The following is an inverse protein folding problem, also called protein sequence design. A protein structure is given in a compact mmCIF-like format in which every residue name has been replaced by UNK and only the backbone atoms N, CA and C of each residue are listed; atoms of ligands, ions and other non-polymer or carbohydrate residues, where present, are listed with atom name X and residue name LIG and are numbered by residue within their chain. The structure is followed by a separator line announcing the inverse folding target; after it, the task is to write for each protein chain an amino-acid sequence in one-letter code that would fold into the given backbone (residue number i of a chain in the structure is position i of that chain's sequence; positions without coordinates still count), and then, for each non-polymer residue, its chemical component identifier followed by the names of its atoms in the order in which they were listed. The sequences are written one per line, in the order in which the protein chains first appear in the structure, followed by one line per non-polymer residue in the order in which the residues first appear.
data_IF_652113796572
#
_entry.id   IF_652113796572
#
_cell.length_a   1.000
_cell.length_b   1.000
_cell.length_c   1.000
_cell.angle_alpha   90.00
_cell.angle_beta   90.00
_cell.angle_gamma   90.00
#
_symmetry.space_group_name_H-M   'P 1'
#
loop_
_entity.id
_entity.type
_entity.pdbx_description
1 polymer ?
#
# COMPACT_ATOMS: atom_id res chain seq x y z
N UNK A 1 -21.40 65.12 8.68
CA UNK A 1 -21.25 64.01 9.26
C UNK A 1 -20.48 63.26 8.60
N UNK A 2 -18.82 63.94 8.22
CA UNK A 2 -17.86 63.07 7.61
C UNK A 2 -17.65 61.96 8.65
N UNK A 3 -17.81 60.83 7.85
CA UNK A 3 -16.95 59.43 8.15
C UNK A 3 -15.65 59.70 8.25
N UNK A 4 -14.49 59.18 8.97
CA UNK A 4 -13.59 59.31 9.45
C UNK A 4 -13.34 57.93 8.50
N UNK A 5 -12.09 58.19 8.08
CA UNK A 5 -11.63 56.67 7.21
C UNK A 5 -11.03 55.80 8.77
N UNK A 6 -10.85 54.53 8.23
CA UNK A 6 -10.75 53.90 9.37
C UNK A 6 -9.28 53.23 9.20
N UNK A 7 -8.46 53.78 8.85
CA UNK A 7 -6.48 53.43 8.86
C UNK A 7 -6.52 52.48 9.11
N UNK A 8 -6.64 52.32 10.78
CA UNK A 8 -6.19 51.24 11.77
C UNK A 8 -6.68 49.91 11.11
N UNK A 9 -8.36 49.91 11.14
CA UNK A 9 -8.46 48.56 10.86
C UNK A 9 -7.82 48.02 9.22
N UNK A 10 -7.44 48.97 8.33
CA UNK A 10 -6.60 48.64 6.74
C UNK A 10 -5.21 47.93 7.36
N UNK A 11 -4.37 49.11 8.39
CA UNK A 11 -3.20 48.20 8.72
C UNK A 11 -3.22 46.87 9.33
N UNK A 12 -4.43 46.69 10.32
CA UNK A 12 -4.79 45.70 10.94
C UNK A 12 -4.94 44.03 10.38
N UNK A 13 -5.82 44.68 8.58
CA UNK A 13 -6.12 43.91 7.76
C UNK A 13 -4.71 43.54 7.08
N UNK A 14 -3.80 44.08 6.71
CA UNK A 14 -2.67 44.25 5.52
C UNK A 14 -1.54 43.22 6.55
N UNK A 15 -1.55 43.34 7.87
CA UNK A 15 -0.83 42.68 8.91
C UNK A 15 -1.09 40.94 9.31
N UNK A 16 -2.74 40.78 9.11
CA UNK A 16 -3.38 39.85 9.27
C UNK A 16 -2.83 38.95 7.73
N UNK A 17 -3.03 39.68 6.87
CA UNK A 17 -2.60 39.19 5.64
C UNK A 17 -1.55 38.65 5.66
N UNK A 18 -0.59 39.38 5.62
CA UNK A 18 1.33 38.92 5.89
C UNK A 18 0.75 37.83 6.77
N UNK A 19 0.57 38.05 8.10
CA UNK A 19 0.67 36.78 9.13
C UNK A 19 0.34 35.19 8.33
N UNK A 20 -1.02 35.65 7.40
CA UNK A 20 -1.73 34.44 6.87
C UNK A 20 -0.66 33.44 6.09
N UNK A 21 0.18 34.66 4.96
CA UNK A 21 0.69 34.23 4.10
C UNK A 21 2.66 34.02 4.57
N UNK A 22 2.91 34.71 5.88
CA UNK A 22 3.94 33.92 6.62
C UNK A 22 3.70 32.00 7.03
N UNK A 23 2.90 32.07 7.51
CA UNK A 23 2.22 31.09 8.11
C UNK A 23 1.84 29.68 6.61
N UNK A 24 1.01 30.00 6.16
CA UNK A 24 1.42 28.89 4.49
C UNK A 24 2.56 29.25 4.22
N UNK A 25 3.85 30.19 3.73
CA UNK A 25 5.09 29.71 3.08
C UNK A 25 5.60 28.44 3.78
N UNK A 26 5.33 28.72 5.47
CA UNK A 26 6.12 28.25 6.59
C UNK A 26 5.76 26.61 6.50
N UNK A 27 4.33 26.25 6.30
CA UNK A 27 3.80 24.91 6.38
C UNK A 27 3.96 24.34 5.08
N UNK A 28 4.23 24.87 3.94
CA UNK A 28 4.82 24.67 2.69
C UNK A 28 6.30 24.34 2.64
N UNK A 29 7.11 25.25 3.34
CA UNK A 29 8.21 24.68 3.36
C UNK A 29 8.63 23.86 4.49
N UNK A 30 7.86 23.28 5.53
CA UNK A 30 8.47 22.35 6.73
C UNK A 30 7.38 21.12 5.86
N UNK A 31 6.76 21.22 4.88
CA UNK A 31 6.07 20.14 4.53
C UNK A 31 7.30 19.43 3.65
N UNK A 32 8.04 20.48 2.73
CA UNK A 32 8.58 19.95 2.09
C UNK A 32 10.46 19.38 2.56
N UNK A 33 10.95 20.29 3.69
CA UNK A 33 11.42 19.53 4.60
C UNK A 33 11.75 18.03 5.34
N UNK A 34 9.93 17.75 5.61
CA UNK A 34 9.75 17.02 6.09
C UNK A 34 10.44 15.28 5.05
N UNK A 35 9.79 15.63 3.57
CA UNK A 35 10.09 14.93 2.03
C UNK A 35 11.39 14.96 2.23
N UNK A 36 12.20 15.82 2.07
CA UNK A 36 13.33 15.78 1.85
C UNK A 36 13.98 14.97 2.79
N UNK A 37 13.81 14.96 4.12
CA UNK A 37 14.35 14.05 4.69
C UNK A 37 13.83 13.02 4.75
N UNK A 38 12.38 12.42 3.87
CA UNK A 38 12.31 10.94 3.46
C UNK A 38 13.39 10.24 3.20
N UNK A 39 14.30 9.89 3.46
CA UNK A 39 15.14 8.50 3.05
C UNK A 39 14.20 7.71 2.65
N UNK A 40 14.70 7.66 0.69
CA UNK A 40 14.09 6.66 0.17
C UNK A 40 13.94 5.07 0.83
N UNK A 41 12.98 4.40 1.33
CA UNK A 41 12.88 3.14 1.99
C UNK A 41 13.73 2.11 1.16
N UNK A 42 14.99 0.96 1.80
CA UNK A 42 15.58 0.43 1.01
C UNK A 42 14.70 -1.08 0.45
N UNK A 43 14.74 -1.00 -0.43
CA UNK A 43 14.17 -2.24 -1.04
C UNK A 43 13.13 -3.19 -0.32
N UNK A 44 12.22 -3.70 -0.83
CA UNK A 44 12.02 -5.22 0.09
C UNK A 44 12.47 -6.34 -0.43
N UNK A 45 13.75 -6.29 0.21
CA UNK A 45 14.27 -7.97 -0.05
C UNK A 45 13.67 -9.21 0.49
N UNK A 46 13.30 -10.05 -0.44
CA UNK A 46 12.36 -11.31 -0.04
C UNK A 46 13.13 -12.25 1.24
N UNK A 47 11.95 -12.48 2.03
CA UNK A 47 12.40 -12.66 3.76
C UNK A 47 12.64 -13.97 3.30
N UNK A 48 12.92 -15.03 2.67
CA UNK A 48 13.33 -16.40 2.26
C UNK A 48 14.51 -15.96 1.32
N UNK A 49 14.80 -15.78 0.39
CA UNK A 49 16.27 -16.08 -0.01
C UNK A 49 17.02 -14.98 -0.05
N UNK A 50 16.50 -13.60 0.47
CA UNK A 50 17.07 -12.11 0.42
C UNK A 50 17.42 -11.77 -1.06
N UNK A 51 16.77 -12.22 -2.38
CA UNK A 51 16.84 -11.46 -3.25
C UNK A 51 15.93 -10.28 -3.81
N UNK A 52 15.40 -9.29 -4.78
CA UNK A 52 15.01 -8.21 -5.69
C UNK A 52 13.96 -8.60 -5.63
N UNK A 53 12.97 -9.58 -5.11
CA UNK A 53 11.29 -9.57 -5.30
C UNK A 53 10.44 -10.06 -3.76
N UNK A 54 9.35 -9.93 -4.00
CA UNK A 54 8.10 -10.01 -3.10
C UNK A 54 8.53 -11.40 -2.35
N UNK A 55 8.37 -11.43 -0.92
CA UNK A 55 8.29 -13.00 -0.80
C UNK A 55 7.18 -13.84 -1.17
N UNK A 56 6.03 -13.57 -1.51
CA UNK A 56 4.81 -14.14 -2.62
C UNK A 56 5.69 -14.60 -3.44
N UNK A 57 6.42 -13.99 -4.22
CA UNK A 57 6.39 -14.92 -5.58
C UNK A 57 8.35 -15.19 -5.57
N UNK A 58 8.80 -15.99 -4.44
CA UNK A 58 9.69 -16.10 -4.15
C UNK A 58 9.90 -17.77 -4.63
N UNK A 59 10.31 -18.11 -6.05
CA UNK A 59 10.42 -19.03 -6.74
C UNK A 59 11.69 -20.33 -6.62
N UNK A 60 12.77 -19.27 -5.63
CA UNK A 60 13.93 -19.89 -4.88
C UNK A 60 14.24 -21.45 -4.36
N UNK A 61 12.82 -20.37 -3.21
CA UNK A 61 12.77 -22.01 -2.24
C UNK A 61 11.60 -22.86 -2.03
N UNK A 62 12.04 -24.14 -2.37
CA UNK A 62 10.67 -24.81 -2.73
C UNK A 62 9.24 -24.86 -1.61
N UNK A 63 8.50 -24.47 -2.06
CA UNK A 63 7.02 -24.42 -1.47
C UNK A 63 6.80 -25.34 -0.68
N UNK A 64 7.19 -26.29 0.03
CA UNK A 64 7.12 -27.64 1.06
C UNK A 64 8.07 -26.98 2.31
N UNK A 65 8.75 -25.88 1.78
CA UNK A 65 9.85 -25.44 2.72
C UNK A 65 9.36 -24.32 3.42
N UNK A 66 8.75 -23.05 2.55
CA UNK A 66 8.12 -21.84 2.72
C UNK A 66 7.80 -22.08 4.49
N UNK A 67 6.51 -23.57 4.42
CA UNK A 67 5.92 -23.03 5.57
C UNK A 67 6.86 -23.21 6.97
N UNK A 68 7.94 -23.70 7.15
CA UNK A 68 8.70 -24.34 7.75
C UNK A 68 9.82 -23.08 8.16
N UNK A 69 10.28 -22.15 7.22
CA UNK A 69 11.01 -21.27 7.32
C UNK A 69 10.30 -20.13 8.07
N UNK A 70 8.93 -19.65 7.21
CA UNK A 70 7.99 -19.05 7.69
C UNK A 70 8.00 -18.99 9.21
N UNK A 71 7.40 -20.11 10.00
CA UNK A 71 7.55 -20.03 11.39
C UNK A 71 8.58 -19.86 12.09
N UNK A 72 9.86 -20.73 11.85
CA UNK A 72 11.07 -19.87 12.16
C UNK A 72 11.77 -18.75 12.23
N UNK A 73 11.61 -17.98 11.32
CA UNK A 73 11.59 -16.98 11.31
C UNK A 73 10.76 -16.10 11.70
N UNK A 74 8.81 -16.55 11.79
CA UNK A 74 8.06 -15.53 12.62
C UNK A 74 7.51 -14.51 11.25
N UNK A 75 7.51 -14.82 9.94
CA UNK A 75 7.25 -14.22 8.88
C UNK A 75 5.76 -14.88 8.45
N UNK A 76 5.03 -14.96 9.37
CA UNK A 76 3.43 -15.51 9.08
C UNK A 76 2.65 -14.79 8.24
N UNK A 77 2.95 -13.54 8.07
CA UNK A 77 1.75 -12.81 7.66
C UNK A 77 2.42 -11.80 6.62
N UNK A 78 4.06 -12.07 6.09
CA UNK A 78 5.01 -11.81 4.57
C UNK A 78 4.95 -9.96 4.86
N UNK A 79 4.48 -9.31 5.80
CA UNK A 79 4.62 -8.04 6.23
C UNK A 79 5.51 -7.88 7.27
N UNK A 80 6.10 -6.56 7.27
CA UNK A 80 7.23 -6.65 8.38
C UNK A 80 7.05 -6.42 9.68
N UNK A 81 8.66 -7.36 9.61
CA UNK A 81 8.89 -8.34 10.72
C UNK A 81 8.74 -7.83 11.81
N UNK A 82 8.25 -5.93 12.59
CA UNK A 82 7.99 -5.92 13.87
C UNK A 82 6.85 -5.44 14.08
N UNK A 83 5.39 -6.54 14.51
CA UNK A 83 4.47 -5.95 14.69
C UNK A 83 4.32 -7.72 15.83
N UNK A 84 3.48 -7.41 16.81
CA UNK A 84 2.70 -8.39 17.64
C UNK A 84 1.67 -9.25 16.31
N UNK A 85 1.52 -10.38 16.82
CA UNK A 85 0.91 -10.97 15.36
C UNK A 85 -0.55 -10.61 15.66
N UNK A 86 -0.95 -10.61 17.26
CA UNK A 86 -2.44 -9.94 17.50
C UNK A 86 -2.45 -8.43 16.79
N UNK A 87 -1.82 -7.59 16.40
CA UNK A 87 -1.32 -6.28 15.74
C UNK A 87 -1.04 -6.65 14.94
N UNK A 88 -1.12 -7.65 13.61
CA UNK A 88 -0.87 -7.65 12.47
C UNK A 88 -1.77 -7.49 11.85
N UNK A 89 -1.75 -6.20 10.91
CA UNK A 89 -2.88 -6.13 9.88
C UNK A 89 -2.90 -6.94 8.64
N UNK A 90 -1.95 -7.89 8.46
CA UNK A 90 -1.91 -8.98 7.55
C UNK A 90 -2.73 -10.18 7.98
N UNK A 91 -2.43 -10.67 9.30
CA UNK A 91 -3.57 -11.31 9.67
C UNK A 91 -4.97 -10.36 9.72
N UNK A 92 -5.31 -9.49 9.85
CA UNK A 92 -7.00 -9.16 10.75
C UNK A 92 -7.40 -9.41 9.22
N UNK A 93 -6.93 -9.10 7.80
CA UNK A 93 -7.48 -9.31 6.80
C UNK A 93 -7.38 -10.70 6.24
N UNK A 94 -8.26 -11.10 6.39
CA UNK A 94 -8.86 -12.83 5.89
C UNK A 94 -8.19 -13.12 3.98
N UNK A 95 -8.43 -11.85 3.69
CA UNK A 95 -8.50 -12.15 1.86
C UNK A 95 -7.03 -12.76 1.71
N UNK A 96 -6.35 -12.57 2.16
CA UNK A 96 -4.44 -13.18 2.17
C UNK A 96 -3.98 -14.56 2.98
N UNK A 97 -4.72 -14.84 3.69
CA UNK A 97 -4.97 -15.94 5.23
C UNK A 97 -5.38 -17.05 4.17
N UNK A 98 -4.83 -18.19 4.48
CA UNK A 98 -4.78 -19.39 4.33
C UNK A 98 -6.42 -20.13 4.34
N UNK A 99 -7.60 -20.58 3.21
CA UNK A 99 -8.63 -20.59 4.09
C UNK A 99 -8.87 -22.51 4.36
N UNK A 100 -7.44 -23.06 3.75
CA UNK A 100 -7.73 -24.66 3.48
C UNK A 100 -8.15 -25.17 4.82
N UNK A 101 -9.18 -26.16 5.08
CA UNK A 101 -9.25 -27.18 6.09
C UNK A 101 -8.55 -27.69 7.18
N UNK A 102 -7.48 -28.00 6.13
CA UNK A 102 -6.57 -29.00 6.83
C UNK A 102 -5.34 -27.99 7.40
N UNK A 103 -5.48 -26.75 7.25
CA UNK A 103 -4.87 -26.11 8.07
C UNK A 103 -5.59 -25.50 9.06
N UNK A 104 -6.42 -25.11 8.76
CA UNK A 104 -7.67 -24.48 9.89
C UNK A 104 -7.40 -25.66 11.44
N UNK A 105 -7.75 -26.44 10.98
CA UNK A 105 -7.46 -27.94 12.05
C UNK A 105 -6.63 -27.98 13.18
N UNK A 106 -5.11 -27.39 12.32
CA UNK A 106 -4.14 -27.19 13.11
C UNK A 106 -3.43 -25.59 13.61
N UNK A 107 -4.63 -25.05 13.44
CA UNK A 107 -4.65 -23.86 13.85
C UNK A 107 -3.56 -22.92 13.58
N UNK A 108 -2.77 -23.70 11.88
CA UNK A 108 -1.61 -23.15 11.52
C UNK A 108 -2.21 -21.76 10.41
N UNK A 109 -2.05 -20.51 11.26
CA UNK A 109 -2.53 -19.30 9.93
C UNK A 109 -1.61 -18.98 9.47
N UNK A 110 -1.30 -18.92 8.20
CA UNK A 110 -0.59 -18.40 7.47
C UNK A 110 -0.83 -17.48 6.02
N UNK A 111 -0.11 -17.07 5.46
CA UNK A 111 -0.41 -16.38 3.83
C UNK A 111 -0.68 -17.43 3.03
N UNK A 112 -1.77 -17.15 1.89
CA UNK A 112 -2.23 -17.78 0.86
C UNK A 112 -1.05 -18.48 0.55
N UNK A 113 -0.19 -17.60 -0.25
CA UNK A 113 1.12 -17.88 -1.49
C UNK A 113 2.33 -19.07 -0.30
N UNK A 114 2.27 -19.36 0.72
CA UNK A 114 2.95 -20.17 1.66
C UNK A 114 2.71 -21.35 1.86
N UNK A 115 1.40 -21.90 1.61
CA UNK A 115 0.88 -23.11 1.81
C UNK A 115 1.17 -24.01 0.72
N UNK A 116 2.14 -25.21 1.88
CA UNK A 116 1.92 -25.77 0.90
C UNK A 116 0.92 -26.62 -0.04
N UNK A 117 -0.40 -26.73 0.31
CA UNK A 117 -1.12 -27.76 0.20
C UNK A 117 -2.20 -26.33 -0.67
N UNK A 118 -1.88 -25.59 -1.24
CA UNK A 118 -2.23 -24.36 -1.75
C UNK A 118 -2.38 -25.36 -3.49
N UNK A 119 -3.18 -25.30 -4.03
CA UNK A 119 -3.57 -25.65 -5.36
C UNK A 119 -2.51 -24.58 -6.15
N UNK A 120 -2.27 -25.06 -7.68
CA UNK A 120 -1.21 -24.20 -7.92
C UNK A 120 -2.01 -23.08 -8.94
N UNK A 121 -1.78 -22.06 -8.61
CA UNK A 121 -2.63 -20.79 -9.36
C UNK A 121 -3.40 -21.34 -10.31
N UNK A 122 -4.43 -21.67 -10.62
CA UNK A 122 -4.92 -21.00 -11.85
C UNK A 122 -4.90 -20.09 -11.96
N UNK A 123 -4.14 -19.57 -12.91
CA UNK A 123 -4.05 -18.22 -13.61
C UNK A 123 -5.35 -18.15 -14.08
N UNK A 124 -6.72 -17.67 -13.20
CA UNK A 124 -7.48 -16.89 -14.19
C UNK A 124 -7.04 -15.94 -14.54
N UNK A 125 -6.71 -16.17 -16.55
CA UNK A 125 -6.60 -15.52 -17.45
C UNK A 125 -8.07 -14.63 -17.49
N UNK A 126 -7.78 -13.49 -16.85
CA UNK A 126 -8.75 -12.08 -16.41
C UNK A 126 -8.68 -11.76 -18.25
N UNK A 127 -9.83 -12.72 -19.21
CA UNK A 127 -9.98 -12.17 -20.35
C UNK A 127 -9.63 -10.76 -21.17
N UNK A 128 -8.44 -10.70 -21.25
CA UNK A 128 -8.27 -9.13 -22.40
C UNK A 128 -9.33 -8.95 -23.55
N UNK A 129 -10.11 -10.33 -23.74
CA UNK A 129 -10.75 -10.27 -24.66
C UNK A 129 -12.61 -9.60 -24.37
N UNK A 130 -12.96 -8.77 -23.18
CA UNK A 130 -13.60 -8.25 -22.64
C UNK A 130 -13.46 -6.88 -22.91
N UNK A 131 -12.00 -6.42 -22.47
CA UNK A 131 -12.13 -4.70 -22.73
C UNK A 131 -11.85 -4.32 -24.51
N UNK A 132 -11.77 -5.43 -25.63
CA UNK A 132 -11.85 -4.99 -26.81
C UNK A 132 -13.25 -4.71 -27.75
N UNK A 133 -14.39 -5.65 -27.20
CA UNK A 133 -15.51 -5.89 -27.49
C UNK A 133 -15.70 -4.25 -27.35
N UNK A 134 -15.47 -3.72 -26.15
CA UNK A 134 -16.45 -2.18 -25.69
C UNK A 134 -16.03 -1.28 -26.50
N UNK A 135 -15.09 -1.15 -27.01
CA UNK A 135 -14.06 -0.05 -27.70
C UNK A 135 -14.59 0.15 -29.16
N UNK A 136 -15.10 -1.26 -29.52
CA UNK A 136 -15.35 -1.13 -31.58
C UNK A 136 -16.43 -0.64 -31.91
N UNK A 137 -17.70 -0.09 -30.40
CA UNK A 137 -19.39 -0.03 -30.79
C UNK A 137 -19.17 2.20 -31.14
N UNK A 138 -18.45 2.60 -30.25
CA UNK A 138 -18.04 4.15 -30.18
C UNK A 138 -17.81 4.71 -31.97
N UNK A 139 -16.90 3.91 -32.41
CA UNK A 139 -15.88 4.31 -33.78
C UNK A 139 -17.28 4.48 -35.09
N UNK A 140 -18.03 4.26 -35.05
CA UNK A 140 -19.14 4.54 -36.20
C UNK A 140 -19.92 5.41 -36.36
N UNK A 141 -20.30 6.27 -35.55
CA UNK A 141 -21.31 7.20 -35.28
C UNK A 141 -20.68 9.10 -35.59
N UNK A 142 -19.16 8.89 -36.17
CA UNK A 142 -18.23 9.76 -36.33
C UNK A 142 -18.36 10.20 -37.96
N UNK A 143 -19.13 9.77 -38.95
CA UNK A 143 -18.65 10.54 -39.95
C UNK A 143 -20.73 10.19 -40.90
N UNK A 144 -20.82 10.92 -40.95
CA UNK A 144 -21.97 11.73 -41.91
C UNK A 144 -22.35 13.19 -41.41
#
# INVERSE_FOLDING_TARGET
MSKRPNDDINEINTEAKKMAITWQLKSLTDKVKRESRKKPGAPTMCKFCHGTHEAYACNIIPQEKKLSIAFKRKIICLGQAKHHPAACYGLKRTDHLCQEETCQKDFQIHHKSICDKAPPHEEEDIGLDQLIRDNEDDNIQATQ
#
